data_IF_398629203617
#
_entry.id   IF_398629203617
#
_cell.length_a   1.000
_cell.length_b   1.000
_cell.length_c   1.000
_cell.angle_alpha   90.00
_cell.angle_beta   90.00
_cell.angle_gamma   90.00
#
_symmetry.space_group_name_H-M   'P 1'
#
loop_
_entity.id
_entity.type
_entity.pdbx_description
1 polymer ?
#
# COMPACT_ATOMS: atom_id res chain seq x y z
N UNK A 1 10.40 22.12 -9.02
CA UNK A 1 10.02 20.69 -7.94
C UNK A 1 8.27 20.68 -7.71
N UNK A 2 7.75 19.74 -8.19
CA UNK A 2 6.56 19.66 -7.76
C UNK A 2 5.84 19.71 -6.47
N UNK A 3 4.89 20.06 -6.54
CA UNK A 3 4.45 20.35 -4.96
C UNK A 3 3.71 18.85 -4.69
N UNK A 4 3.49 18.64 -2.98
CA UNK A 4 3.27 17.96 -2.84
C UNK A 4 1.42 17.14 -3.38
N UNK A 5 0.74 17.69 -3.21
CA UNK A 5 -0.34 17.83 -3.88
C UNK A 5 -0.19 17.05 -6.08
N UNK A 6 0.54 17.58 -6.10
CA UNK A 6 1.04 17.25 -8.03
C UNK A 6 1.15 16.02 -7.88
N UNK A 7 2.18 15.56 -6.78
CA UNK A 7 3.39 14.06 -7.04
C UNK A 7 1.78 13.29 -6.38
N UNK A 8 1.14 13.63 -5.30
CA UNK A 8 0.09 12.63 -5.19
C UNK A 8 -1.07 12.36 -6.33
N UNK A 9 -1.45 13.92 -6.98
CA UNK A 9 -2.14 13.35 -8.14
C UNK A 9 -1.45 12.53 -9.32
N UNK A 10 -0.50 12.17 -9.39
CA UNK A 10 0.25 11.54 -10.03
C UNK A 10 0.15 9.89 -9.82
N UNK A 11 0.63 9.92 -8.76
CA UNK A 11 0.12 8.22 -7.80
C UNK A 11 -1.09 8.35 -8.56
N UNK A 12 -2.05 8.73 -7.69
CA UNK A 12 -3.38 8.59 -8.06
C UNK A 12 -3.67 8.34 -9.48
N UNK A 13 -3.63 8.98 -10.38
CA UNK A 13 -3.93 9.27 -11.75
C UNK A 13 -3.06 7.61 -12.61
N UNK A 14 -1.76 7.05 -11.70
CA UNK A 14 -1.03 6.07 -11.92
C UNK A 14 -2.00 4.47 -12.31
N UNK A 15 -1.48 3.57 -12.97
CA UNK A 15 -1.73 2.36 -13.07
C UNK A 15 -0.50 1.36 -12.30
N UNK A 16 -0.93 0.77 -11.88
CA UNK A 16 -0.07 -0.48 -11.14
C UNK A 16 1.14 -0.92 -11.82
N UNK A 17 0.79 -1.13 -12.94
CA UNK A 17 1.69 -1.53 -14.22
C UNK A 17 2.75 -0.39 -14.47
N UNK A 18 2.63 0.64 -14.43
CA UNK A 18 3.30 1.83 -14.44
C UNK A 18 4.70 1.90 -13.68
N UNK A 19 4.33 0.84 -12.43
CA UNK A 19 5.83 1.00 -11.80
C UNK A 19 6.27 0.00 -11.73
N UNK A 20 7.81 -0.20 -12.04
CA UNK A 20 8.48 -1.12 -11.78
C UNK A 20 9.32 -1.52 -10.60
N UNK A 21 8.81 -2.74 -10.92
CA UNK A 21 8.97 -3.59 -9.34
C UNK A 21 10.28 -3.83 -9.06
N UNK A 22 11.16 -3.34 -8.51
CA UNK A 22 12.36 -4.19 -7.63
C UNK A 22 12.10 -4.75 -6.13
N UNK A 23 11.38 -6.03 -6.57
CA UNK A 23 10.88 -6.53 -5.11
C UNK A 23 11.96 -7.00 -3.95
N UNK A 24 12.89 -7.69 -4.62
CA UNK A 24 14.27 -7.85 -3.57
C UNK A 24 14.78 -6.63 -3.26
N UNK A 25 14.60 -5.53 -3.46
CA UNK A 25 15.00 -3.44 -3.14
C UNK A 25 14.08 -3.11 -2.60
N UNK A 26 12.64 -3.45 -2.21
CA UNK A 26 11.54 -3.08 -1.47
C UNK A 26 11.51 -1.65 -2.55
N UNK A 27 11.93 -1.54 -3.86
CA UNK A 27 11.61 -0.24 -4.09
C UNK A 27 10.62 -0.43 -5.53
N UNK A 28 9.83 0.07 -5.34
CA UNK A 28 9.12 0.57 -7.06
C UNK A 28 8.90 1.85 -7.08
N UNK A 29 9.28 1.81 -8.98
CA UNK A 29 10.19 3.40 -9.62
C UNK A 29 9.11 3.51 -10.45
N UNK A 30 8.23 4.90 -10.29
CA UNK A 30 7.23 4.95 -11.26
C UNK A 30 8.08 5.17 -12.78
N UNK A 31 7.54 4.92 -14.17
CA UNK A 31 8.10 4.45 -15.23
C UNK A 31 8.40 6.47 -15.55
N UNK A 32 7.09 6.64 -15.72
CA UNK A 32 7.47 8.29 -16.32
C UNK A 32 8.41 9.02 -15.44
N UNK A 33 8.27 8.98 -14.29
CA UNK A 33 9.49 9.80 -13.69
C UNK A 33 9.90 9.37 -12.78
N UNK A 34 10.65 8.96 -13.19
CA UNK A 34 11.91 8.00 -11.97
C UNK A 34 12.59 8.54 -10.53
N UNK A 35 12.12 10.05 -10.55
CA UNK A 35 12.66 10.32 -9.26
C UNK A 35 11.58 10.05 -8.33
N UNK A 36 10.11 9.46 -8.84
CA UNK A 36 8.84 9.16 -8.04
C UNK A 36 9.05 7.82 -7.76
N UNK A 37 9.49 7.34 -6.20
CA UNK A 37 9.63 5.96 -5.70
C UNK A 37 8.77 5.62 -4.49
N UNK A 38 8.48 4.50 -4.37
CA UNK A 38 7.60 4.11 -3.50
C UNK A 38 9.24 3.05 -2.34
N UNK A 39 9.21 2.83 -1.75
CA UNK A 39 10.17 2.25 -0.64
C UNK A 39 9.73 1.83 0.56
N UNK A 40 9.71 0.66 1.01
CA UNK A 40 9.94 -0.27 2.03
C UNK A 40 10.86 0.21 2.93
N UNK A 41 10.66 1.06 4.29
CA UNK A 41 11.67 1.44 5.22
C UNK A 41 11.67 0.22 6.15
N UNK A 42 10.70 -0.21 6.52
CA UNK A 42 10.57 -1.35 7.92
C UNK A 42 9.60 -1.99 7.82
N UNK A 43 10.24 -2.95 8.63
CA UNK A 43 9.42 -3.94 8.92
C UNK A 43 8.92 -3.94 10.71
N UNK A 44 7.71 -3.64 10.74
CA UNK A 44 7.19 -2.70 11.62
C UNK A 44 6.88 -3.86 13.01
N UNK A 45 6.82 -5.61 12.30
CA UNK A 45 6.44 -6.43 13.06
C UNK A 45 5.01 -7.02 12.95
N UNK A 46 4.35 -8.30 13.63
CA UNK A 46 3.30 -9.12 13.54
C UNK A 46 2.13 -8.16 13.66
N UNK A 47 1.11 -8.16 12.03
CA UNK A 47 -0.22 -7.55 12.22
C UNK A 47 -1.14 -8.51 13.74
N UNK A 48 -1.63 -7.85 14.59
CA UNK A 48 -2.27 -8.42 15.48
C UNK A 48 -4.10 -7.87 15.43
N UNK A 49 -4.36 -6.89 14.59
CA UNK A 49 -5.60 -6.73 13.94
C UNK A 49 -6.56 -7.63 13.84
N UNK A 50 -7.89 -7.95 14.32
CA UNK A 50 -9.12 -9.26 13.70
C UNK A 50 -8.67 -9.06 12.46
N UNK A 51 -9.04 -8.13 11.36
CA UNK A 51 -9.18 -7.90 10.36
C UNK A 51 -7.85 -9.07 9.46
N UNK A 52 -6.76 -8.68 10.42
CA UNK A 52 -5.22 -9.31 9.52
C UNK A 52 -4.72 -10.29 10.17
N UNK A 53 -5.47 -10.92 11.19
CA UNK A 53 -5.04 -12.56 11.97
C UNK A 53 -6.02 -13.45 11.74
N UNK A 54 -7.14 -13.19 10.62
CA UNK A 54 -8.37 -14.11 10.56
C UNK A 54 -7.90 -15.21 9.17
N UNK A 55 -7.08 -14.51 8.79
CA UNK A 55 -5.64 -15.51 7.81
C UNK A 55 -5.22 -16.69 8.24
N UNK A 56 -4.58 -17.68 7.05
CA UNK A 56 -4.37 -19.09 7.37
C UNK A 56 -2.88 -18.99 7.64
N UNK A 57 -2.06 -17.95 7.10
CA UNK A 57 -0.39 -17.33 7.49
C UNK A 57 -0.22 -16.54 8.08
N UNK A 58 0.65 -16.17 9.02
CA UNK A 58 1.39 -14.80 9.29
C UNK A 58 0.99 -13.82 8.92
N UNK A 59 0.46 -12.66 8.93
CA UNK A 59 0.52 -11.62 8.07
C UNK A 59 1.73 -10.35 9.36
N UNK A 60 2.24 -9.32 8.42
CA UNK A 60 3.10 -8.33 8.81
C UNK A 60 2.81 -7.30 8.31
N UNK A 61 3.20 -6.32 9.39
CA UNK A 61 2.94 -5.10 9.02
C UNK A 61 4.59 -4.13 8.10
N UNK A 62 4.43 -3.51 7.83
CA UNK A 62 5.66 -2.65 7.05
C UNK A 62 5.17 -1.20 6.94
N UNK A 63 6.81 -0.54 6.96
CA UNK A 63 6.67 1.06 6.74
C UNK A 63 6.81 1.12 5.36
N UNK A 64 5.98 1.92 4.46
CA UNK A 64 6.36 2.06 3.05
C UNK A 64 6.57 3.55 3.04
N UNK A 65 7.40 4.30 2.28
CA UNK A 65 7.61 5.79 1.90
C UNK A 65 7.84 5.92 0.41
N UNK A 66 6.83 7.42 -0.13
CA UNK A 66 6.86 7.71 -1.33
C UNK A 66 8.07 8.85 -1.35
N UNK A 67 9.04 8.90 -1.77
CA UNK A 67 10.12 9.61 -2.28
C UNK A 67 9.72 10.69 -3.21
N UNK A 68 10.39 11.67 -3.86
CA UNK A 68 11.05 12.27 -4.38
C UNK A 68 12.32 13.02 -4.76
N UNK A 69 12.77 11.87 -5.58
CA UNK A 69 14.46 12.38 -5.53
C UNK A 69 15.27 11.27 -4.21
N UNK A 70 15.42 12.54 -3.02
CA UNK A 70 16.15 12.20 -1.91
C UNK A 70 15.23 12.69 -0.91
N UNK A 71 13.92 13.25 -1.29
CA UNK A 71 12.90 13.91 -0.01
C UNK A 71 11.74 12.55 0.51
N UNK A 72 11.52 12.47 1.53
CA UNK A 72 10.49 11.37 1.43
C UNK A 72 9.09 12.90 1.67
N UNK A 73 8.20 11.88 0.81
CA UNK A 73 6.70 12.98 0.71
C UNK A 73 5.92 12.37 1.58
N UNK A 74 5.24 10.92 1.51
CA UNK A 74 4.05 10.30 2.30
C UNK A 74 4.61 8.93 2.79
N UNK A 75 4.38 8.39 3.88
CA UNK A 75 4.57 7.35 4.46
C UNK A 75 2.75 6.73 4.81
N UNK A 76 3.32 5.18 4.71
CA UNK A 76 2.19 4.40 4.78
C UNK A 76 2.32 3.51 5.76
N UNK A 77 1.47 2.81 6.26
CA UNK A 77 1.69 1.49 7.29
C UNK A 77 0.47 0.45 5.92
N UNK A 78 1.74 -0.70 6.32
CA UNK A 78 0.62 -1.63 5.03
C UNK A 78 0.87 -2.62 5.50
N UNK A 79 0.12 -3.41 5.40
CA UNK A 79 0.16 -4.98 6.31
C UNK A 79 -0.05 -6.30 4.61
N UNK A 80 1.07 -6.65 4.79
CA UNK A 80 1.67 -7.96 4.36
C UNK A 80 0.63 -9.03 4.70
N UNK A 81 -0.65 -9.67 4.34
CA UNK A 81 -1.64 -10.29 4.39
C UNK A 81 -0.95 -11.67 3.84
N UNK A 82 -1.30 -13.18 4.68
CA UNK A 82 -1.23 -14.39 4.17
C UNK A 82 0.53 -14.85 4.08
N UNK A 83 1.43 -14.42 4.56
CA UNK A 83 2.77 -14.62 4.24
C UNK A 83 2.84 -13.97 2.62
N UNK A 84 2.93 -12.31 2.59
CA UNK A 84 3.09 -11.31 2.08
C UNK A 84 2.58 -11.58 0.22
N UNK A 85 1.25 -12.60 0.14
CA UNK A 85 0.76 -12.74 -0.47
C UNK A 85 -0.41 -11.60 -1.59
N UNK A 86 -0.86 -10.52 -0.44
CA UNK A 86 -1.41 -9.68 -0.58
C UNK A 86 -0.92 -8.09 0.36
N UNK A 87 -0.83 -6.91 -0.16
CA UNK A 87 -0.70 -5.79 0.78
C UNK A 87 -1.59 -4.95 0.60
N UNK A 88 -1.68 -4.70 1.79
CA UNK A 88 -3.32 -4.27 2.10
C UNK A 88 -3.11 -3.15 3.71
N UNK A 89 -3.00 -1.80 3.04
CA UNK A 89 -2.67 -0.30 3.57
C UNK A 89 -3.40 -0.76 4.50
N UNK A 90 -3.03 0.16 6.02
CA UNK A 90 -4.10 -0.22 6.90
C UNK A 90 -5.09 0.59 7.27
N UNK A 91 -6.50 -0.02 7.28
CA UNK A 91 -7.36 0.34 7.41
C UNK A 91 -8.04 1.78 8.33
N UNK A 92 -8.86 2.91 8.20
CA UNK A 92 -9.18 3.23 9.62
C UNK A 92 -10.54 2.48 9.48
N UNK A 93 -10.58 2.80 11.13
CA UNK A 93 -11.86 2.07 11.83
C UNK A 93 -12.61 3.69 12.23
N UNK A 94 -14.21 3.35 11.69
CA UNK A 94 -15.08 3.86 12.00
C UNK A 94 -15.63 3.56 13.66
N UNK A 95 -16.46 5.04 14.47
CA UNK A 95 -16.96 4.13 15.65
C UNK A 95 -18.10 2.87 15.65
N UNK A 96 -18.54 2.89 14.50
CA UNK A 96 -19.21 1.48 14.54
C UNK A 96 -18.28 0.23 13.96
N UNK A 97 -17.43 0.53 13.96
CA UNK A 97 -16.33 -0.57 13.56
C UNK A 97 -16.38 -0.99 11.93
N UNK A 98 -16.92 -0.69 11.73
CA UNK A 98 -16.34 -0.96 9.76
C UNK A 98 -14.81 -0.11 9.59
N UNK A 99 -14.09 -1.04 8.76
CA UNK A 99 -13.16 -0.76 7.94
C UNK A 99 -13.05 0.05 6.99
N UNK A 100 -12.39 0.86 6.50
CA UNK A 100 -12.13 1.23 5.07
C UNK A 100 -10.60 1.83 4.59
N UNK A 101 -10.75 1.70 3.56
CA UNK A 101 -9.02 2.58 2.79
C UNK A 101 -9.82 3.27 1.94
N UNK A 102 -9.26 4.30 1.53
CA UNK A 102 -9.44 5.12 0.19
C UNK A 102 -9.02 4.77 -0.88
N UNK A 103 -9.21 5.16 -2.39
CA UNK A 103 -8.72 4.54 -3.68
C UNK A 103 -7.43 4.93 -3.45
N UNK A 104 -6.99 5.63 -3.27
CA UNK A 104 -5.77 6.05 -3.21
C UNK A 104 -5.09 4.75 -2.14
N UNK A 105 -5.13 4.47 -1.19
CA UNK A 105 -4.62 3.21 -0.05
C UNK A 105 -4.70 2.46 -1.21
N UNK A 106 -5.54 2.13 -1.67
CA UNK A 106 -6.08 0.86 -2.43
C UNK A 106 -4.98 0.55 -3.70
N UNK A 107 -5.03 1.96 -4.25
CA UNK A 107 -3.41 1.70 -5.41
C UNK A 107 -2.04 1.39 -4.42
N UNK A 108 -2.00 2.21 -3.52
CA UNK A 108 -0.22 1.66 -2.64
C UNK A 108 0.02 0.27 -2.33
N UNK A 109 -1.51 -0.57 -2.30
CA UNK A 109 -1.41 -1.85 -1.98
C UNK A 109 -1.38 -2.62 -3.35
N UNK A 110 -1.95 -1.93 -4.30
CA UNK A 110 -1.81 -2.60 -5.83
C UNK A 110 -0.51 -2.49 -6.14
N UNK A 111 0.11 -1.21 -6.06
CA UNK A 111 1.78 -0.59 -6.42
C UNK A 111 2.33 -1.96 -5.63
N UNK A 112 2.38 -2.44 -4.65
CA UNK A 112 3.25 -3.05 -4.07
C UNK A 112 3.15 -4.32 -4.19
N UNK A 113 1.30 -5.05 -3.94
CA UNK A 113 1.23 -6.44 -4.59
C UNK A 113 1.42 -7.08 -5.95
N UNK A 114 1.17 -6.10 -6.78
CA UNK A 114 1.19 -6.48 -8.22
C UNK A 114 0.50 -6.99 -9.08
N UNK A 115 -0.92 -7.23 -8.26
CA UNK A 115 -2.35 -7.77 -9.00
C UNK A 115 -3.19 -7.19 -7.99
N UNK A 116 -3.96 -6.30 -8.82
CA UNK A 116 -5.11 -5.20 -8.16
C UNK A 116 -6.11 -6.51 -7.86
N UNK A 117 -6.19 -7.91 -8.71
CA UNK A 117 -7.23 -8.98 -8.38
C UNK A 117 -6.71 -9.68 -6.91
N UNK A 118 -5.66 -9.60 -6.41
CA UNK A 118 -5.18 -10.13 -4.99
C UNK A 118 -5.39 -8.83 -4.15
N UNK A 119 -4.99 -7.69 -4.36
CA UNK A 119 -5.33 -6.40 -3.48
C UNK A 119 -7.32 -6.54 -2.97
N UNK A 120 -8.09 -6.45 -3.97
CA UNK A 120 -9.47 -6.53 -3.83
C UNK A 120 -9.76 -7.83 -2.96
N UNK A 121 -9.44 -9.30 -3.65
CA UNK A 121 -9.62 -10.18 -3.15
C UNK A 121 -9.68 -10.05 -1.32
N UNK A 122 -8.60 -9.82 -0.96
CA UNK A 122 -8.35 -9.83 0.53
C UNK A 122 -8.93 -8.49 1.29
N UNK A 123 -9.03 -7.59 0.16
CA UNK A 123 -9.80 -6.17 1.58
C UNK A 123 -10.98 -7.13 1.62
N UNK A 124 -11.52 -7.78 0.49
CA UNK A 124 -13.13 -7.75 0.84
C UNK A 124 -13.41 -9.07 1.81
N UNK A 125 -12.02 -9.90 1.76
CA UNK A 125 -11.95 -10.88 2.90
C UNK A 125 -11.80 -10.70 4.36
N UNK A 126 -10.98 -9.48 4.87
CA UNK A 126 -10.68 -8.63 5.48
C UNK A 126 -11.71 -7.95 6.04
N UNK A 127 -13.24 -7.66 4.96
CA UNK A 127 -14.12 -7.00 6.01
C UNK A 127 -13.66 -5.34 5.28
N UNK A 128 -12.98 -4.97 4.90
CA UNK A 128 -12.45 -3.70 4.58
C UNK A 128 -13.26 -3.19 3.22
N UNK A 129 -14.04 -2.07 3.29
CA UNK A 129 -14.70 -1.71 2.10
C UNK A 129 -13.37 -0.75 1.62
N UNK A 130 -13.70 0.38 0.44
CA UNK A 130 -13.05 0.84 -0.58
C UNK A 130 -14.06 2.34 -0.36
N UNK A 131 -14.12 3.27 0.36
CA UNK A 131 -14.39 4.42 0.72
C UNK A 131 -13.80 5.73 0.13
N UNK A 132 -14.77 6.66 -0.56
CA UNK A 132 -13.88 8.11 -0.86
C UNK A 132 -13.52 9.14 0.38
#
# INVERSE_FOLDING_TARGET
MPSYEELRSVVVDSAFDEWIRFGRLGTWTYQQDVALRLVQQEQLGPAQEPWATQFQAPSTRYGYVFYYGNSPIEYHTVVGLDNDRAFVPEPQQAPDGSLSITPYQRLVGEIITGDPGSVESYCNRAGIAVSQ
#
